data_IF_801996970777
#
_entry.id   IF_801996970777
#
_cell.length_a   1.000
_cell.length_b   1.000
_cell.length_c   1.000
_cell.angle_alpha   90.00
_cell.angle_beta   90.00
_cell.angle_gamma   90.00
#
_symmetry.space_group_name_H-M   'P 1'
#
loop_
_entity.id
_entity.type
_entity.pdbx_description
1 polymer ?
#
# COMPACT_ATOMS: atom_id res chain seq x y z
N UNK A 1 1.39 2.77 -10.78
CA UNK A 1 1.81 2.58 -9.51
C UNK A 1 2.68 1.68 -9.05
N UNK A 2 3.37 1.52 -7.96
CA UNK A 2 4.91 1.38 -7.41
C UNK A 2 4.40 0.15 -7.00
N UNK A 3 4.78 0.05 -5.27
CA UNK A 3 4.94 -1.29 -4.64
C UNK A 3 3.32 -1.32 -4.33
N UNK A 4 3.29 -2.47 -4.39
CA UNK A 4 1.72 -2.82 -4.05
C UNK A 4 1.33 -2.54 -2.45
N UNK A 5 2.12 -2.75 -1.77
CA UNK A 5 2.00 -2.05 -0.24
C UNK A 5 1.83 -0.53 -0.28
N UNK A 6 1.77 0.69 -1.23
CA UNK A 6 1.43 1.76 -1.53
C UNK A 6 0.70 1.31 -1.86
N UNK A 7 -0.01 0.74 -2.40
CA UNK A 7 -1.06 0.95 -3.97
C UNK A 7 -2.80 0.75 -2.49
N UNK A 8 -3.92 1.12 -3.05
CA UNK A 8 -4.71 1.58 -2.65
C UNK A 8 -5.73 -0.02 -2.24
N UNK A 9 -5.58 -0.47 -2.88
CA UNK A 9 -6.23 -1.78 -3.17
C UNK A 9 -4.98 -3.03 -3.27
N UNK A 10 -5.33 -4.00 -3.05
CA UNK A 10 -4.06 -5.69 -2.86
C UNK A 10 -4.45 -6.30 -4.58
N UNK A 11 -3.21 -5.93 -5.65
CA UNK A 11 -3.86 -6.37 -6.94
C UNK A 11 -3.92 -7.83 -7.13
N UNK A 12 -3.24 -8.30 -8.45
CA UNK A 12 -3.13 -9.60 -8.52
C UNK A 12 -1.75 -10.45 -8.10
N UNK A 13 -1.45 -10.49 -7.15
CA UNK A 13 -0.57 -10.93 -6.66
C UNK A 13 -0.23 -12.69 -5.95
N UNK A 14 -0.94 -13.29 -6.45
CA UNK A 14 -1.24 -14.45 -5.96
C UNK A 14 0.14 -15.59 -5.98
N UNK A 15 0.21 -16.29 -5.15
CA UNK A 15 1.03 -17.29 -4.90
C UNK A 15 0.72 -18.26 -5.02
N UNK A 16 1.35 -19.17 -5.65
CA UNK A 16 0.71 -21.29 -5.56
C UNK A 16 1.73 -21.81 -5.14
N UNK A 17 1.62 -22.92 -3.97
CA UNK A 17 2.09 -24.17 -3.53
C UNK A 17 2.21 -24.72 -4.69
N UNK A 18 3.54 -25.80 -4.12
CA UNK A 18 3.63 -26.83 -4.51
C UNK A 18 2.27 -27.93 -5.41
N UNK A 19 1.85 -27.95 -4.20
CA UNK A 19 0.56 -29.09 -4.11
C UNK A 19 -0.85 -28.64 -5.47
N UNK A 20 -0.13 -27.10 -6.00
CA UNK A 20 -1.26 -26.68 -7.32
C UNK A 20 -2.21 -25.89 -6.01
N UNK A 21 -2.35 -25.72 -5.11
CA UNK A 21 -2.93 -24.79 -4.31
C UNK A 21 -2.55 -23.11 -4.80
N UNK A 22 -3.49 -22.11 -4.93
CA UNK A 22 -3.33 -20.85 -5.38
C UNK A 22 -4.11 -20.08 -4.17
N UNK A 23 -3.24 -18.71 -3.37
CA UNK A 23 -3.74 -18.21 -3.00
C UNK A 23 -3.71 -16.51 -3.07
N UNK A 24 -4.82 -15.60 -2.70
CA UNK A 24 -4.51 -14.13 -2.99
C UNK A 24 -2.99 -13.42 -2.99
N UNK A 25 -2.32 -13.62 -2.10
CA UNK A 25 -1.18 -13.24 -1.92
C UNK A 25 0.18 -14.07 -1.24
N UNK A 26 1.24 -14.12 -1.87
CA UNK A 26 2.39 -14.98 -0.90
C UNK A 26 2.04 -14.36 0.61
N UNK A 27 2.00 -13.11 1.18
CA UNK A 27 2.05 -12.63 2.56
C UNK A 27 0.73 -13.37 3.42
N UNK A 28 -0.28 -13.77 2.27
CA UNK A 28 -1.17 -14.11 2.80
C UNK A 28 -1.92 -16.39 2.55
N UNK A 29 -0.44 -16.64 2.74
CA UNK A 29 -0.93 -18.39 2.61
C UNK A 29 -1.13 -19.33 4.01
N UNK A 30 -2.75 -18.79 3.95
CA UNK A 30 -3.71 -19.17 4.68
C UNK A 30 -4.66 -19.88 4.37
N UNK A 31 -5.45 -20.63 4.95
CA UNK A 31 -6.57 -21.20 4.16
C UNK A 31 -7.65 -20.11 3.96
N UNK A 32 -8.45 -19.64 4.42
CA UNK A 32 -9.36 -18.35 4.45
C UNK A 32 -8.77 -17.37 3.33
N UNK A 33 -7.74 -17.42 2.53
CA UNK A 33 -7.22 -17.03 1.44
C UNK A 33 -6.88 -17.40 0.18
N UNK A 34 -7.36 -18.90 0.29
CA UNK A 34 -7.09 -19.46 -0.52
C UNK A 34 -8.03 -19.89 -2.02
N UNK A 35 -7.69 -19.49 -2.92
CA UNK A 35 -9.11 -19.18 -4.05
C UNK A 35 -9.05 -20.32 -5.10
N UNK A 36 -8.28 -21.47 -5.04
CA UNK A 36 -8.44 -22.75 -5.62
C UNK A 36 -7.05 -23.45 -5.95
N UNK A 37 -7.60 -24.43 -6.97
CA UNK A 37 -6.11 -25.51 -7.08
C UNK A 37 -6.12 -25.28 -8.69
N UNK A 38 -4.82 -25.53 -9.07
CA UNK A 38 -4.78 -25.20 -10.87
C UNK A 38 -5.19 -26.08 -11.35
N UNK A 39 -5.54 -27.73 -10.56
CA UNK A 39 -6.37 -28.70 -11.35
C UNK A 39 -7.46 -28.66 -11.33
N UNK A 40 -8.26 -27.85 -10.80
CA UNK A 40 -9.82 -27.75 -10.96
C UNK A 40 -10.06 -25.98 -11.30
N UNK A 41 -9.40 -25.37 -11.40
CA UNK A 41 -9.89 -23.92 -11.76
C UNK A 41 -8.49 -23.41 -12.41
N UNK A 42 -9.10 -22.45 -13.53
CA UNK A 42 -8.29 -21.59 -13.86
C UNK A 42 -7.77 -20.80 -12.92
N UNK A 43 -6.58 -20.14 -13.57
CA UNK A 43 -5.63 -19.17 -13.02
C UNK A 43 -6.52 -17.60 -13.31
N UNK A 44 -7.08 -17.35 -14.24
CA UNK A 44 -7.81 -16.73 -14.50
C UNK A 44 -9.23 -16.42 -13.73
N UNK A 45 -10.00 -17.52 -13.58
CA UNK A 45 -10.95 -17.90 -12.71
C UNK A 45 -10.78 -17.30 -11.85
N UNK A 46 -9.57 -17.80 -10.90
CA UNK A 46 -9.09 -17.42 -9.95
C UNK A 46 -8.91 -16.10 -9.24
N UNK A 47 -8.32 -15.73 -10.57
CA UNK A 47 -7.68 -14.28 -9.98
C UNK A 47 -8.24 -12.77 -10.88
N UNK A 48 -9.79 -13.12 -10.98
CA UNK A 48 -10.28 -12.39 -11.45
C UNK A 48 -11.84 -12.62 -11.20
N UNK A 49 -11.78 -13.76 -9.98
CA UNK A 49 -12.77 -13.85 -8.99
C UNK A 49 -13.10 -13.34 -7.89
N UNK A 50 -14.57 -13.50 -7.60
CA UNK A 50 -14.99 -12.48 -6.35
C UNK A 50 -13.91 -12.40 -5.22
N UNK A 51 -13.34 -14.07 -4.70
CA UNK A 51 -12.52 -13.91 -3.36
C UNK A 51 -11.58 -13.63 -3.88
N UNK A 52 -10.84 -13.06 -4.74
CA UNK A 52 -9.81 -12.13 -5.23
C UNK A 52 -10.19 -10.59 -5.01
N UNK A 53 -11.22 -10.15 -5.67
CA UNK A 53 -11.75 -9.05 -5.53
C UNK A 53 -11.96 -8.18 -4.20
N UNK A 54 -12.85 -9.64 -3.22
CA UNK A 54 -13.05 -9.15 -1.68
C UNK A 54 -11.60 -8.96 -1.03
N UNK A 55 -10.68 -9.87 -1.29
CA UNK A 55 -9.56 -9.67 -0.90
C UNK A 55 -8.65 -8.47 -1.24
N UNK A 56 -8.73 -8.00 -2.59
CA UNK A 56 -8.42 -6.54 -2.94
C UNK A 56 -8.82 -5.50 -2.02
N UNK A 57 -10.46 -5.06 -2.29
CA UNK A 57 -10.91 -4.15 -1.50
C UNK A 57 -10.72 -4.19 -0.17
N UNK A 58 -10.76 -4.83 0.81
CA UNK A 58 -10.56 -5.22 2.11
C UNK A 58 -9.43 -4.78 3.07
N UNK A 59 -8.35 -4.26 2.05
CA UNK A 59 -7.21 -3.25 2.23
C UNK A 59 -7.46 -2.37 2.32
N UNK A 60 -8.41 -1.50 1.54
CA UNK A 60 -8.39 0.19 2.05
C UNK A 60 -9.96 -0.19 3.43
N UNK A 61 -11.06 -1.08 3.03
CA UNK A 61 -11.88 -1.04 3.83
C UNK A 61 -11.65 -1.39 5.05
N UNK A 62 -10.79 -2.18 5.76
CA UNK A 62 -10.36 -2.09 6.77
C UNK A 62 -9.63 -1.27 7.36
N UNK A 63 -9.53 -0.05 6.83
CA UNK A 63 -8.70 1.05 7.81
C UNK A 63 -9.52 1.35 8.69
N UNK A 64 -8.99 1.93 9.71
CA UNK A 64 -9.12 2.42 11.09
C UNK A 64 -9.29 4.41 10.36
N UNK A 65 -10.37 4.67 11.27
CA UNK A 65 -10.83 6.16 11.08
C UNK A 65 -9.36 7.25 11.53
N UNK A 66 -8.36 6.55 12.39
CA UNK A 66 -7.16 7.29 12.15
C UNK A 66 -6.51 7.19 10.79
N UNK A 67 -6.21 6.07 9.84
CA UNK A 67 -5.54 6.11 8.75
C UNK A 67 -7.00 6.77 7.68
N UNK A 68 -7.71 6.88 7.84
CA UNK A 68 -8.70 7.58 6.88
C UNK A 68 -8.95 9.12 6.76
N UNK A 69 -8.93 9.33 8.16
CA UNK A 69 -8.27 11.07 8.10
C UNK A 69 -6.73 11.57 8.03
N UNK A 70 -6.27 10.43 7.97
CA UNK A 70 -4.58 11.13 7.64
C UNK A 70 -4.29 11.95 6.56
N UNK A 71 -3.55 12.79 6.81
CA UNK A 71 -3.36 14.01 5.39
C UNK A 71 -2.05 12.74 4.64
N UNK A 72 -1.95 11.75 4.69
CA UNK A 72 -0.88 10.72 3.74
C UNK A 72 -1.49 9.47 3.48
N UNK A 73 -2.71 9.76 3.76
CA UNK A 73 -3.64 8.52 3.02
C UNK A 73 -3.29 8.09 1.92
N UNK A 74 -3.35 9.08 0.91
CA UNK A 74 -3.38 9.54 0.11
C UNK A 74 -1.95 8.39 -0.83
N UNK A 75 -1.06 8.76 -0.46
CA UNK A 75 0.22 7.98 -0.32
C UNK A 75 0.32 6.81 0.21
N UNK A 76 -0.15 6.02 1.66
CA UNK A 76 0.51 5.46 2.60
C UNK A 76 -0.52 4.21 2.69
N UNK A 77 -1.86 4.21 2.02
CA UNK A 77 -3.03 3.38 1.97
C UNK A 77 -3.21 2.37 3.39
N UNK A 78 -2.58 3.04 4.34
CA UNK A 78 -2.33 2.23 4.97
C UNK A 78 -1.41 1.02 5.12
N UNK A 79 -0.72 0.82 4.11
CA UNK A 79 0.72 -0.17 3.96
C UNK A 79 0.07 -1.59 3.51
N UNK A 80 0.56 -2.46 3.56
CA UNK A 80 0.38 -3.76 3.74
C UNK A 80 -0.40 -4.08 4.55
N UNK A 81 -1.86 -5.04 4.65
CA UNK A 81 -2.38 -5.66 6.00
C UNK A 81 -1.86 -6.89 6.60
N UNK A 82 -0.73 -6.97 6.19
CA UNK A 82 0.00 -8.26 6.88
C UNK A 82 1.06 -7.74 8.09
N UNK A 83 1.23 -6.37 8.39
CA UNK A 83 1.44 -5.29 8.90
C UNK A 83 0.38 -4.70 9.77
N UNK A 84 -0.60 -4.54 9.93
CA UNK A 84 -1.98 -3.90 10.58
C UNK A 84 -2.36 -4.63 11.86
N UNK A 85 -1.44 -4.80 12.47
CA UNK A 85 -1.46 -5.42 13.92
C UNK A 85 -1.65 -4.35 15.69
N UNK A 86 -1.69 -3.22 15.10
CA UNK A 86 -2.00 -2.32 16.12
C UNK A 86 -3.10 -2.17 16.39
N UNK A 87 -3.40 -1.53 17.48
CA UNK A 87 -4.38 -0.41 17.96
C UNK A 87 -4.32 0.84 17.04
N UNK A 88 -5.52 1.31 16.61
CA UNK A 88 -5.09 3.11 16.61
C UNK A 88 -5.50 3.49 17.35
N UNK A 89 -5.01 4.97 17.64
CA UNK A 89 -5.29 6.11 19.10
C UNK A 89 -6.67 6.32 19.54
N UNK A 90 -7.68 5.22 18.91
CA UNK A 90 -8.66 5.84 19.28
C UNK A 90 -9.14 4.17 19.35
N UNK A 91 -8.29 2.94 19.52
CA UNK A 91 -8.64 1.72 19.94
C UNK A 91 -8.91 1.04 18.98
N UNK A 92 -9.06 1.43 17.47
CA UNK A 92 -9.57 0.63 16.20
C UNK A 92 -8.76 -0.70 16.09
N UNK A 93 -8.99 -1.42 15.41
CA UNK A 93 -7.55 -2.40 15.09
C UNK A 93 -7.70 -1.90 13.75
N UNK A 94 -6.42 -2.48 13.04
CA UNK A 94 -5.83 -2.92 11.60
C UNK A 94 -5.13 -1.28 11.61
N UNK A 95 -4.30 -0.77 12.79
CA UNK A 95 -2.89 0.08 12.32
C UNK A 95 -1.87 -0.60 12.15
N UNK A 96 -1.38 -0.21 11.21
CA UNK A 96 0.08 -0.41 10.92
C UNK A 96 1.24 -0.14 11.72
N UNK A 97 2.00 -1.57 12.47
CA UNK A 97 2.87 -0.85 13.19
C UNK A 97 4.12 0.06 13.10
N UNK A 98 4.24 0.15 11.57
CA UNK A 98 5.16 1.43 11.59
C UNK A 98 4.64 2.74 10.99
N UNK A 99 3.23 2.81 11.64
CA UNK A 99 2.78 3.96 11.01
C UNK A 99 3.35 5.33 11.23
N UNK A 100 3.97 5.22 12.43
CA UNK A 100 5.00 6.23 13.11
C UNK A 100 5.87 6.96 12.39
N UNK A 101 6.75 5.80 11.93
CA UNK A 101 7.70 5.88 10.64
C UNK A 101 7.58 6.69 9.47
N UNK A 102 6.12 5.83 8.95
CA UNK A 102 5.92 6.12 8.02
C UNK A 102 5.19 7.86 7.59
N UNK A 103 4.62 8.27 8.88
CA UNK A 103 4.62 9.35 9.22
C UNK A 103 5.23 10.40 9.02
N UNK A 104 5.97 10.16 9.28
CA UNK A 104 7.74 10.73 9.68
C UNK A 104 8.41 11.51 8.65
N UNK A 105 8.18 10.02 7.55
CA UNK A 105 8.84 9.69 6.34
C UNK A 105 8.44 11.12 5.25
N UNK A 106 6.64 10.24 5.18
CA UNK A 106 6.09 11.48 4.44
C UNK A 106 6.17 12.35 4.61
N UNK A 107 5.85 13.24 5.90
CA UNK A 107 6.19 14.44 6.50
C UNK A 107 7.09 14.82 5.85
N UNK A 108 8.80 14.44 6.44
CA UNK A 108 10.03 14.97 5.82
C UNK A 108 10.34 14.96 4.46
N UNK A 109 9.57 14.16 3.23
CA UNK A 109 9.93 14.27 2.35
C UNK A 109 8.31 15.49 0.97
N UNK A 110 7.82 15.60 1.88
CA UNK A 110 6.80 16.25 1.40
C UNK A 110 6.53 17.75 0.61
N UNK A 111 7.83 18.54 1.29
CA UNK A 111 8.16 19.51 0.76
C UNK A 111 8.69 19.07 -0.40
N UNK A 112 9.80 18.61 -0.51
CA UNK A 112 10.60 18.03 -1.25
C UNK A 112 10.00 17.82 -2.63
N UNK A 113 8.50 16.97 -2.26
CA UNK A 113 7.47 16.07 -3.07
C UNK A 113 6.83 17.43 -4.25
N UNK A 114 6.25 18.29 -2.72
CA UNK A 114 5.51 19.48 -4.01
C UNK A 114 6.36 20.28 -4.55
N UNK A 115 7.91 20.79 -4.34
CA UNK A 115 8.65 21.20 -5.17
C UNK A 115 8.58 20.82 -6.39
N UNK A 116 8.99 18.98 -6.32
CA UNK A 116 9.05 18.70 -7.50
C UNK A 116 7.88 18.47 -8.55
N UNK A 117 6.76 18.32 -7.76
CA UNK A 117 5.57 18.63 -8.29
C UNK A 117 5.33 20.02 -9.53
N UNK A 118 5.49 21.18 -8.34
CA UNK A 118 5.38 22.60 -8.67
C UNK A 118 6.55 23.00 -10.06
N UNK A 119 7.57 21.81 -10.17
CA UNK A 119 8.65 22.70 -11.44
C UNK A 119 7.83 21.43 -12.48
N UNK A 120 7.09 20.06 -12.40
CA UNK A 120 6.88 19.47 -13.19
C UNK A 120 5.63 19.89 -14.38
N UNK A 121 4.84 20.67 -13.33
CA UNK A 121 3.92 21.42 -13.72
C UNK A 121 3.96 22.67 -14.70
N UNK A 122 5.43 23.07 -14.39
CA UNK A 122 5.71 24.26 -15.36
C UNK A 122 6.48 23.99 -15.76
N UNK A 123 6.69 22.39 -16.30
CA UNK A 123 7.51 21.84 -17.25
C UNK A 123 8.75 22.21 -17.33
N UNK A 124 9.37 22.11 -15.98
CA UNK A 124 10.68 22.05 -15.25
C UNK A 124 11.25 20.92 -15.29
N UNK A 125 12.74 20.54 -14.80
CA UNK A 125 13.23 19.43 -14.38
C UNK A 125 13.18 19.22 -12.92
N UNK A 126 11.73 18.51 -12.32
CA UNK A 126 11.66 18.21 -10.96
C UNK A 126 13.39 17.41 -10.58
N UNK A 127 14.38 17.51 -11.00
CA UNK A 127 15.44 17.10 -10.22
C UNK A 127 16.20 18.98 -10.09
N UNK A 128 15.44 19.70 -10.27
CA UNK A 128 16.04 20.95 -9.66
C UNK A 128 15.92 21.20 -8.08
N UNK A 129 15.02 20.23 -7.65
CA UNK A 129 14.96 20.28 -5.88
C UNK A 129 16.18 19.50 -4.94
N UNK A 130 17.24 19.15 -5.92
CA UNK A 130 18.71 19.27 -5.69
C UNK A 130 19.16 20.35 -5.12
N UNK A 131 19.38 21.81 -6.03
CA UNK A 131 19.79 23.03 -5.78
C UNK A 131 19.19 23.75 -4.46
N UNK A 132 17.69 23.50 -4.54
CA UNK A 132 17.34 23.77 -4.26
C UNK A 132 16.93 23.09 -2.26
N UNK A 133 17.14 21.84 -2.24
CA UNK A 133 17.38 21.23 -1.09
C UNK A 133 18.84 21.67 -0.19
N UNK A 134 19.96 21.78 -1.28
CA UNK A 134 20.75 22.31 -0.79
C UNK A 134 21.00 24.06 0.05
N UNK A 135 20.45 25.12 -0.44
CA UNK A 135 20.07 26.19 -0.46
C UNK A 135 19.24 26.38 1.11
N UNK A 136 18.18 25.07 0.97
CA UNK A 136 17.63 25.40 2.68
C UNK A 136 18.78 24.90 3.73
N UNK A 137 19.91 23.94 3.40
CA UNK A 137 20.92 23.39 4.84
C UNK A 137 21.63 24.53 4.95
N UNK A 138 21.76 25.19 4.74
CA UNK A 138 22.89 26.43 4.62
C UNK A 138 22.27 27.48 5.45
N UNK A 139 20.93 27.38 5.64
CA UNK A 139 20.14 28.62 6.31
C UNK A 139 19.94 27.84 7.61
#
# INVERSE_FOLDING_TARGET
PGVCSLAKYCGHAAVMEFNGDVYACDHFVFPEYKLGNIYQKTLVEMMYGKEQETFGVMKHNSLPQQCLNCSYEFACHGECPKNRFMLSKDGEPGLNYLCKGYYQFFDHVAPYMDFMKKEYLAERAPANVMEWARERRNK
#
